data_IF_454856144705
#
_entry.id   IF_454856144705
#
_cell.length_a   1.000
_cell.length_b   1.000
_cell.length_c   1.000
_cell.angle_alpha   90.00
_cell.angle_beta   90.00
_cell.angle_gamma   90.00
#
_symmetry.space_group_name_H-M   'P 1'
#
loop_
_entity.id
_entity.type
_entity.pdbx_description
1 polymer ?
#
# COMPACT_ATOMS: atom_id res chain seq x y z
N UNK A 1 -28.94 20.93 -61.69
CA UNK A 1 -30.63 21.09 -62.18
C UNK A 1 -30.38 19.92 -61.07
N UNK A 2 -31.65 19.67 -60.33
CA UNK A 2 -31.68 18.43 -59.99
C UNK A 2 -32.88 18.69 -58.59
N UNK A 3 -33.97 18.43 -59.33
CA UNK A 3 -35.25 19.06 -58.63
C UNK A 3 -35.91 19.08 -57.20
N UNK A 4 -36.15 20.33 -56.70
CA UNK A 4 -36.99 20.10 -55.19
C UNK A 4 -37.82 19.15 -55.40
N UNK A 5 -38.24 18.13 -54.40
CA UNK A 5 -39.60 17.63 -53.74
C UNK A 5 -39.64 18.41 -52.51
N UNK A 6 -40.21 19.29 -52.63
CA UNK A 6 -41.43 19.41 -51.11
C UNK A 6 -41.87 18.75 -50.78
N UNK A 7 -42.08 18.05 -50.22
CA UNK A 7 -43.14 17.06 -48.90
C UNK A 7 -44.14 18.23 -48.54
N UNK A 8 -46.06 17.92 -48.99
CA UNK A 8 -46.78 18.67 -48.22
C UNK A 8 -46.64 19.14 -46.92
N UNK A 9 -47.11 20.28 -46.18
CA UNK A 9 -47.18 20.53 -44.89
C UNK A 9 -48.57 20.05 -44.63
N UNK A 10 -48.73 19.04 -43.68
CA UNK A 10 -49.51 18.29 -43.07
C UNK A 10 -50.59 19.64 -42.31
N UNK A 11 -51.97 20.03 -42.62
CA UNK A 11 -52.29 21.54 -41.82
C UNK A 11 -52.14 21.07 -40.45
N UNK A 12 -52.15 22.22 -39.29
CA UNK A 12 -51.99 22.39 -38.40
C UNK A 12 -52.89 21.74 -37.50
N UNK A 13 -52.72 21.05 -36.57
CA UNK A 13 -53.92 20.55 -35.65
C UNK A 13 -53.02 21.51 -34.40
N UNK A 14 -54.01 22.71 -34.08
CA UNK A 14 -53.61 23.65 -33.17
C UNK A 14 -54.25 22.49 -31.61
N UNK A 15 -53.19 21.49 -30.90
CA UNK A 15 -53.71 21.11 -29.86
C UNK A 15 -52.36 21.10 -29.49
N UNK A 16 -52.00 21.59 -27.27
CA UNK A 16 -50.88 20.94 -26.93
C UNK A 16 -49.63 21.58 -26.89
N UNK A 17 -49.37 22.95 -26.98
CA UNK A 17 -48.21 23.84 -26.35
C UNK A 17 -47.60 23.31 -25.14
N UNK A 18 -48.12 22.24 -24.24
CA UNK A 18 -47.66 22.39 -22.97
C UNK A 18 -46.88 20.36 -22.94
N UNK A 19 -47.14 19.50 -24.15
CA UNK A 19 -46.66 18.50 -24.24
C UNK A 19 -45.21 18.25 -24.13
N UNK A 20 -44.66 17.50 -23.59
CA UNK A 20 -43.00 16.83 -22.91
C UNK A 20 -42.69 16.24 -24.26
N UNK A 21 -41.60 16.38 -24.94
CA UNK A 21 -41.13 15.84 -26.03
C UNK A 21 -41.07 14.05 -26.21
N UNK A 22 -41.78 13.54 -27.09
CA UNK A 22 -41.46 12.14 -26.88
C UNK A 22 -40.42 11.37 -27.54
N UNK A 23 -39.32 11.29 -26.95
CA UNK A 23 -38.02 10.93 -27.23
C UNK A 23 -37.69 10.06 -25.76
N UNK A 24 -36.98 9.11 -26.22
CA UNK A 24 -36.79 7.74 -25.16
C UNK A 24 -36.04 7.98 -23.74
N UNK A 25 -35.34 9.52 -24.23
CA UNK A 25 -34.93 9.94 -22.67
C UNK A 25 -36.18 10.50 -22.07
N UNK A 26 -36.92 11.37 -22.39
CA UNK A 26 -37.94 12.22 -21.85
C UNK A 26 -38.87 11.31 -21.00
N UNK A 27 -39.17 9.61 -21.71
CA UNK A 27 -40.40 8.94 -21.86
C UNK A 27 -39.67 7.81 -20.63
N UNK A 28 -38.87 7.91 -20.39
CA UNK A 28 -37.75 6.76 -19.55
C UNK A 28 -37.99 5.34 -20.45
N UNK A 29 -38.17 5.15 -21.42
CA UNK A 29 -38.28 4.67 -22.43
C UNK A 29 -36.75 3.90 -23.58
N UNK A 30 -35.42 4.14 -22.06
CA UNK A 30 -34.29 4.07 -23.08
C UNK A 30 -33.91 2.68 -22.76
N UNK A 31 -33.23 2.14 -23.86
CA UNK A 31 -32.68 0.19 -23.72
C UNK A 31 -32.08 0.60 -22.67
N UNK A 32 -32.84 -0.33 -21.71
CA UNK A 32 -32.59 -1.00 -20.76
C UNK A 32 -32.38 -2.68 -20.24
N UNK A 33 -31.27 -2.94 -19.87
CA UNK A 33 -31.22 -4.42 -19.69
C UNK A 33 -31.34 -4.51 -18.37
N UNK A 34 -32.52 -5.48 -17.83
CA UNK A 34 -32.71 -5.64 -16.50
C UNK A 34 -32.42 -7.01 -16.06
N UNK A 35 -31.00 -7.31 -15.69
CA UNK A 35 -30.57 -8.72 -15.07
C UNK A 35 -31.71 -9.65 -14.35
N UNK A 36 -32.34 -10.86 -14.88
CA UNK A 36 -33.30 -11.07 -14.27
C UNK A 36 -32.51 -12.25 -13.12
N UNK A 37 -32.29 -12.61 -12.55
CA UNK A 37 -31.58 -13.23 -11.30
C UNK A 37 -32.78 -14.82 -11.15
N UNK A 38 -32.34 -15.77 -11.89
CA UNK A 38 -33.00 -16.65 -12.07
C UNK A 38 -32.18 -18.11 -11.44
N UNK A 39 -31.76 -19.29 -11.20
CA UNK A 39 -31.06 -20.06 -10.25
C UNK A 39 -30.05 -20.23 -11.85
N UNK A 40 -30.63 -20.41 -13.18
CA UNK A 40 -30.19 -20.62 -14.47
C UNK A 40 -29.25 -19.98 -14.86
N UNK A 41 -29.14 -19.08 -14.26
CA UNK A 41 -28.17 -17.66 -14.09
C UNK A 41 -27.50 -17.45 -13.02
N UNK A 42 -27.80 -18.19 -11.91
CA UNK A 42 -27.02 -17.18 -10.58
C UNK A 42 -26.10 -18.39 -10.65
N UNK A 43 -26.90 -19.83 -10.16
CA UNK A 43 -25.79 -21.04 -9.96
C UNK A 43 -24.73 -21.21 -10.82
N UNK A 44 -24.71 -20.99 -11.95
CA UNK A 44 -23.61 -21.44 -12.65
C UNK A 44 -22.51 -20.06 -12.66
N UNK A 45 -22.63 -18.70 -12.20
CA UNK A 45 -21.98 -17.33 -12.66
C UNK A 45 -21.40 -17.65 -11.16
N UNK A 46 -21.85 -18.49 -9.65
CA UNK A 46 -21.35 -18.58 -8.67
C UNK A 46 -20.44 -19.89 -9.16
N UNK A 47 -20.56 -20.65 -9.64
CA UNK A 47 -19.68 -22.08 -9.65
C UNK A 47 -18.23 -21.11 -10.44
N UNK A 48 -18.31 -20.61 -11.70
CA UNK A 48 -17.56 -20.29 -12.24
C UNK A 48 -16.48 -19.06 -11.68
N UNK A 49 -17.49 -18.49 -11.15
CA UNK A 49 -16.57 -17.02 -10.06
C UNK A 49 -15.67 -18.18 -8.97
N UNK A 50 -15.91 -18.94 -8.65
CA UNK A 50 -15.63 -19.91 -7.28
C UNK A 50 -14.34 -21.02 -7.95
N UNK A 51 -14.46 -21.36 -9.23
CA UNK A 51 -13.86 -22.43 -9.37
C UNK A 51 -12.59 -21.05 -10.27
N UNK A 52 -12.49 -19.91 -10.42
CA UNK A 52 -11.48 -18.79 -11.21
C UNK A 52 -11.08 -18.43 -9.46
N UNK A 53 -11.58 -18.10 -8.36
CA UNK A 53 -11.04 -17.59 -7.54
C UNK A 53 -9.86 -18.57 -6.70
N UNK A 54 -10.78 -19.63 -6.92
CA UNK A 54 -9.40 -20.80 -6.38
C UNK A 54 -7.96 -20.78 -6.55
N UNK A 55 -7.63 -20.98 -7.68
CA UNK A 55 -6.51 -20.99 -8.56
C UNK A 55 -5.79 -19.68 -8.60
N UNK A 56 -6.76 -18.48 -8.75
CA UNK A 56 -5.81 -17.16 -8.26
C UNK A 56 -5.19 -17.40 -6.92
N UNK A 57 -6.10 -17.37 -5.88
CA UNK A 57 -5.50 -17.89 -4.67
C UNK A 57 -4.78 -18.38 -4.20
N UNK A 58 -4.45 -19.70 -4.95
CA UNK A 58 -3.55 -20.59 -4.46
C UNK A 58 -2.23 -20.07 -4.79
N UNK A 59 -2.10 -19.27 -6.29
CA UNK A 59 -1.30 -18.13 -6.68
C UNK A 59 -0.62 -17.17 -6.14
N UNK A 60 -1.47 -16.51 -5.50
CA UNK A 60 -1.16 -15.46 -4.52
C UNK A 60 -0.08 -16.21 -3.30
N UNK A 61 -0.79 -17.62 -2.78
CA UNK A 61 -0.49 -18.15 -1.44
C UNK A 61 0.68 -18.35 -1.60
N UNK A 62 1.22 -19.28 -3.00
CA UNK A 62 2.37 -19.69 -3.25
C UNK A 62 3.56 -18.34 -3.79
N UNK A 63 3.05 -17.46 -4.23
CA UNK A 63 3.38 -15.72 -4.50
C UNK A 63 4.52 -15.76 -3.76
N UNK A 64 3.62 -15.33 -2.36
CA UNK A 64 4.08 -15.37 -1.15
C UNK A 64 4.76 -16.15 -0.05
N UNK A 65 5.20 -17.23 -0.44
CA UNK A 65 5.78 -18.40 -0.01
C UNK A 65 6.94 -18.39 -0.04
N UNK A 66 7.32 -17.94 -1.52
CA UNK A 66 8.55 -18.11 -2.29
C UNK A 66 9.48 -16.17 -1.32
N UNK A 67 8.82 -15.76 -0.20
CA UNK A 67 9.69 -14.48 0.07
C UNK A 67 10.47 -14.72 1.23
N UNK A 68 11.60 -14.77 1.72
CA UNK A 68 11.97 -14.14 3.33
C UNK A 68 11.80 -13.17 3.75
N UNK A 69 11.27 -13.10 4.83
CA UNK A 69 11.62 -11.75 5.84
C UNK A 69 11.90 -11.81 6.99
N UNK A 70 12.84 -11.33 7.83
CA UNK A 70 13.60 -11.40 9.35
C UNK A 70 13.20 -9.83 9.63
N UNK A 71 12.70 -9.78 10.32
CA UNK A 71 12.43 -8.57 11.75
C UNK A 71 13.01 -8.93 12.64
N UNK A 72 13.97 -7.37 13.34
CA UNK A 72 14.59 -7.29 14.53
C UNK A 72 14.23 -6.25 15.15
N UNK A 73 13.85 -6.17 16.28
CA UNK A 73 13.81 -4.94 16.88
C UNK A 73 14.74 -4.74 17.89
N UNK A 74 14.96 -3.53 18.19
CA UNK A 74 16.22 -2.72 18.31
C UNK A 74 15.89 -1.28 19.27
N UNK A 75 15.10 -1.69 19.46
CA UNK A 75 14.62 -0.14 20.39
C UNK A 75 14.96 -0.09 21.64
N UNK A 76 14.72 -1.63 22.38
CA UNK A 76 15.08 -1.29 23.45
C UNK A 76 17.10 -1.26 24.01
N UNK A 77 17.59 -1.21 22.77
CA UNK A 77 18.98 -1.58 23.04
C UNK A 77 19.69 -0.52 23.70
N UNK A 78 18.85 0.88 23.78
CA UNK A 78 19.33 1.97 24.15
C UNK A 78 19.14 1.98 25.72
N UNK A 79 18.81 0.75 26.54
CA UNK A 79 18.40 0.73 27.66
C UNK A 79 19.36 -0.31 28.18
N UNK A 80 20.01 -0.87 27.76
CA UNK A 80 21.54 -1.77 28.17
C UNK A 80 22.93 -1.06 28.61
N UNK A 81 23.21 -1.75 29.57
CA UNK A 81 24.73 -0.98 30.11
C UNK A 81 25.51 -0.95 28.40
N UNK A 82 26.59 -0.19 28.80
CA UNK A 82 26.83 0.13 27.66
C UNK A 82 28.18 -0.49 27.81
N UNK A 83 28.85 -1.03 26.59
CA UNK A 83 29.92 -1.79 26.49
C UNK A 83 31.54 -0.73 26.61
N UNK A 84 32.57 -0.88 26.90
CA UNK A 84 33.80 -0.72 27.07
C UNK A 84 34.37 0.41 26.04
N UNK A 85 34.37 -0.70 24.90
CA UNK A 85 34.84 -0.65 23.67
C UNK A 85 34.32 -1.38 22.79
N UNK A 86 34.48 -1.14 21.54
CA UNK A 86 33.79 -1.77 20.02
C UNK A 86 34.90 -2.85 19.90
N UNK A 87 35.85 -3.28 20.33
CA UNK A 87 36.75 -4.46 20.25
C UNK A 87 36.08 -5.39 21.20
N UNK A 88 35.28 -4.87 22.68
CA UNK A 88 34.78 -5.65 23.46
C UNK A 88 33.38 -5.78 24.05
N UNK A 89 32.72 -5.67 22.93
CA UNK A 89 31.34 -5.47 23.01
C UNK A 89 30.67 -6.65 23.98
N UNK A 90 29.87 -6.30 25.35
CA UNK A 90 28.69 -6.94 25.81
C UNK A 90 27.71 -7.53 25.48
N UNK A 91 27.81 -8.21 24.76
CA UNK A 91 26.44 -8.93 23.82
C UNK A 91 25.49 -9.43 25.10
N UNK A 92 23.95 -9.20 25.03
CA UNK A 92 22.47 -9.74 25.69
C UNK A 92 21.92 -10.05 24.23
N UNK A 93 21.33 -11.37 24.49
CA UNK A 93 20.42 -11.86 23.78
C UNK A 93 19.40 -11.39 23.58
N UNK A 94 18.57 -10.95 22.37
CA UNK A 94 17.14 -10.49 22.03
C UNK A 94 16.18 -11.33 22.29
N UNK A 95 15.48 -10.72 23.01
CA UNK A 95 14.07 -11.76 23.61
C UNK A 95 12.96 -12.42 22.18
N UNK A 96 12.72 -13.34 22.50
CA UNK A 96 12.06 -14.08 21.46
C UNK A 96 10.89 -13.73 20.79
N UNK A 97 10.22 -12.67 21.42
CA UNK A 97 8.92 -11.58 21.22
C UNK A 97 9.69 -10.37 20.15
N UNK A 98 11.03 -9.99 20.09
CA UNK A 98 11.42 -9.05 19.22
C UNK A 98 12.19 -9.52 18.28
N UNK A 99 12.04 -10.71 17.53
CA UNK A 99 12.88 -11.22 16.28
C UNK A 99 11.78 -12.02 15.64
N UNK A 100 11.62 -12.04 14.38
CA UNK A 100 11.07 -12.82 13.45
C UNK A 100 11.53 -13.30 11.97
N UNK A 101 11.57 -14.65 12.04
CA UNK A 101 12.31 -15.21 10.79
C UNK A 101 11.14 -15.89 10.11
N UNK A 102 10.79 -15.27 9.00
CA UNK A 102 9.38 -16.18 7.82
C UNK A 102 10.09 -15.65 6.97
N UNK A 103 11.10 -17.44 6.65
CA UNK A 103 11.65 -17.81 5.60
C UNK A 103 10.96 -18.05 4.78
N UNK A 104 11.14 -18.12 3.39
CA UNK A 104 11.03 -18.68 2.46
C UNK A 104 10.67 -20.54 2.71
N UNK A 105 9.62 -20.95 2.15
CA UNK A 105 9.03 -22.32 2.01
C UNK A 105 10.25 -23.57 2.01
N UNK A 106 10.80 -23.27 1.04
CA UNK A 106 12.21 -24.37 0.71
C UNK A 106 13.41 -24.22 1.86
N UNK A 107 13.61 -23.04 2.60
CA UNK A 107 14.64 -22.43 3.38
C UNK A 107 14.21 -23.35 5.16
N UNK A 108 12.99 -22.37 4.62
CA UNK A 108 12.29 -23.10 6.61
C UNK A 108 12.60 -24.53 7.35
N UNK A 109 12.38 -25.22 6.44
CA UNK A 109 12.59 -26.81 6.83
C UNK A 109 14.03 -27.44 7.01
N UNK A 110 15.07 -26.69 6.90
CA UNK A 110 16.27 -26.66 7.32
C UNK A 110 16.92 -25.66 7.89
N UNK A 111 16.30 -24.37 8.34
CA UNK A 111 16.63 -23.53 9.12
C UNK A 111 16.70 -23.73 10.84
N UNK A 112 17.88 -23.51 11.23
CA UNK A 112 17.65 -23.11 12.90
C UNK A 112 18.84 -22.33 12.68
N UNK A 113 18.24 -20.51 13.12
CA UNK A 113 19.29 -19.25 13.16
C UNK A 113 19.69 -19.79 14.85
N UNK A 114 20.70 -19.00 15.04
CA UNK A 114 21.09 -18.60 16.41
C UNK A 114 20.37 -17.62 16.99
N UNK A 115 19.74 -17.76 18.47
CA UNK A 115 19.20 -16.89 18.77
C UNK A 115 19.87 -14.66 18.64
N UNK A 116 19.57 -14.35 18.06
CA UNK A 116 20.41 -12.88 17.41
C UNK A 116 20.32 -12.17 18.94
N UNK A 117 21.06 -11.01 18.89
CA UNK A 117 21.98 -10.61 20.42
C UNK A 117 22.59 -9.16 19.82
N UNK A 118 22.40 -8.38 20.73
CA UNK A 118 22.86 -7.08 20.13
C UNK A 118 23.88 -6.26 21.71
N UNK A 119 24.70 -5.32 21.16
CA UNK A 119 25.28 -4.60 22.55
C UNK A 119 24.95 -3.25 22.00
N UNK A 120 25.05 -2.31 23.46
CA UNK A 120 25.29 -0.91 23.40
C UNK A 120 26.33 -0.37 23.07
N UNK A 121 27.31 0.58 22.52
CA UNK A 121 28.06 1.26 22.52
C UNK A 121 27.98 2.84 23.04
N UNK A 122 28.40 3.38 23.35
CA UNK A 122 28.77 5.05 23.60
C UNK A 122 29.49 5.72 23.33
N UNK A 123 30.08 6.37 23.01
CA UNK A 123 30.83 7.49 22.87
C UNK A 123 30.39 8.97 22.85
N UNK A 124 30.25 9.44 23.65
CA UNK A 124 29.36 11.07 23.58
C UNK A 124 30.37 12.02 23.26
N UNK A 125 31.37 11.68 22.69
CA UNK A 125 32.28 12.80 22.56
C UNK A 125 32.50 12.96 21.01
N UNK A 126 31.77 11.72 20.50
CA UNK A 126 32.19 11.51 18.86
C UNK A 126 31.49 12.85 18.19
N UNK A 127 32.27 13.21 16.95
CA UNK A 127 31.79 14.70 16.77
C UNK A 127 30.33 14.30 15.39
N UNK A 128 30.66 12.61 15.01
CA UNK A 128 29.44 12.45 14.15
C UNK A 128 28.20 11.78 15.39
N UNK A 129 26.89 12.65 15.44
CA UNK A 129 26.41 12.44 15.89
C UNK A 129 25.59 10.82 15.91
N UNK A 130 25.49 10.13 14.95
CA UNK A 130 25.33 8.65 14.58
C UNK A 130 26.59 8.10 15.43
N UNK A 131 27.60 8.06 15.44
CA UNK A 131 28.06 7.41 16.03
C UNK A 131 28.24 7.60 17.73
N UNK A 132 27.46 8.35 18.13
CA UNK A 132 27.47 8.59 19.59
C UNK A 132 27.03 7.68 20.59
N UNK A 133 25.82 7.13 19.98
CA UNK A 133 25.20 6.57 20.40
C UNK A 133 24.30 5.17 19.47
N UNK A 134 25.40 3.59 19.89
CA UNK A 134 25.38 3.24 18.74
C UNK A 134 24.85 1.35 19.38
N UNK A 135 23.81 0.96 18.57
CA UNK A 135 23.44 -0.44 18.49
C UNK A 135 23.97 -1.24 17.79
N UNK A 136 24.74 -2.67 18.38
CA UNK A 136 24.94 -3.66 17.33
C UNK A 136 24.66 -4.68 17.42
N UNK A 137 23.85 -4.95 16.41
CA UNK A 137 23.17 -5.98 16.21
C UNK A 137 24.04 -7.47 15.52
N UNK A 138 23.54 -8.24 16.14
CA UNK A 138 24.47 -10.07 15.24
C UNK A 138 23.40 -10.75 15.75
N UNK A 139 23.22 -11.21 13.81
CA UNK A 139 21.49 -12.17 13.38
C UNK A 139 21.87 -13.14 12.40
N UNK A 140 21.47 -13.94 12.21
CA UNK A 140 21.86 -15.28 11.47
C UNK A 140 21.16 -15.31 10.09
N UNK A 141 21.66 -15.56 8.98
CA UNK A 141 21.38 -15.46 7.53
C UNK A 141 20.98 -17.11 7.39
N UNK A 142 20.19 -18.23 8.13
CA UNK A 142 19.96 -19.42 7.82
C UNK A 142 20.25 -19.86 6.69
N UNK A 143 19.79 -19.39 5.13
CA UNK A 143 19.88 -19.68 4.10
C UNK A 143 20.06 -18.58 3.33
N UNK A 144 21.33 -18.79 1.87
CA UNK A 144 21.33 -17.73 1.08
C UNK A 144 20.24 -17.16 0.68
N UNK A 145 20.14 -15.48 0.96
CA UNK A 145 18.72 -15.36 0.22
C UNK A 145 19.27 -14.51 -1.60
N UNK A 146 18.00 -14.99 -2.35
CA UNK A 146 18.81 -14.01 -4.12
C UNK A 146 19.05 -12.90 -4.00
N UNK A 147 19.47 -12.62 -5.09
CA UNK A 147 19.30 -10.96 -5.70
C UNK A 147 18.35 -10.36 -5.74
N UNK A 148 18.35 -9.00 -5.28
CA UNK A 148 17.16 -8.51 -5.21
C UNK A 148 16.79 -8.27 -3.13
N UNK A 149 17.57 -8.15 -2.31
CA UNK A 149 17.38 -7.75 -1.31
C UNK A 149 17.48 -6.21 -0.78
N UNK A 150 16.44 -6.65 0.07
CA UNK A 150 15.80 -5.17 0.52
C UNK A 150 15.62 -5.06 1.87
N UNK A 151 16.37 -3.87 2.16
CA UNK A 151 16.59 -3.22 3.79
C UNK A 151 16.16 -2.59 4.05
N UNK A 152 14.93 -2.81 4.52
CA UNK A 152 13.61 -1.25 5.53
C UNK A 152 13.56 -1.34 6.90
N UNK A 153 13.45 0.02 7.92
CA UNK A 153 12.91 -0.07 8.76
C UNK A 153 11.86 -0.25 8.89
N UNK A 154 10.83 -0.47 10.37
CA UNK A 154 9.56 -0.77 10.58
C UNK A 154 9.63 0.04 11.77
N UNK A 155 8.37 1.21 12.01
CA UNK A 155 8.26 1.64 12.94
C UNK A 155 6.36 1.20 13.43
N UNK A 156 6.31 0.83 15.05
CA UNK A 156 4.83 0.52 15.32
C UNK A 156 4.20 2.00 15.92
N UNK A 157 3.03 2.08 16.36
CA UNK A 157 2.69 2.90 17.37
C UNK A 157 2.87 4.36 16.41
N UNK A 158 3.06 4.74 15.34
CA UNK A 158 3.58 5.69 14.77
C UNK A 158 2.87 6.33 13.28
N UNK A 159 1.75 7.26 14.21
CA UNK A 159 0.63 7.90 13.19
C UNK A 159 0.55 9.18 12.39
N UNK A 160 1.86 8.34 10.89
CA UNK A 160 1.77 8.85 10.16
C UNK A 160 0.18 9.34 8.99
N UNK A 161 -0.32 8.66 9.27
CA UNK A 161 -2.38 9.02 8.73
C UNK A 161 -2.77 9.54 9.58
N UNK A 162 -2.46 10.63 10.41
CA UNK A 162 -3.12 11.76 11.23
C UNK A 162 -3.75 12.89 10.41
N UNK A 163 -4.90 13.26 10.21
CA UNK A 163 -5.30 14.43 9.17
C UNK A 163 -4.46 15.22 9.65
N UNK A 164 -3.79 16.33 10.52
CA UNK A 164 -2.84 17.15 10.53
C UNK A 164 -1.51 16.89 10.18
N UNK A 165 -0.83 15.76 10.38
CA UNK A 165 0.27 15.24 9.88
C UNK A 165 0.04 15.02 8.32
N UNK A 166 -0.61 14.25 7.79
CA UNK A 166 -0.38 14.57 6.43
C UNK A 166 -0.57 15.63 5.26
N UNK A 167 -1.09 16.52 6.16
CA UNK A 167 -1.80 17.52 5.46
C UNK A 167 -0.35 18.54 5.85
N UNK A 168 0.73 18.41 6.67
CA UNK A 168 1.73 19.22 7.40
C UNK A 168 2.62 19.21 6.52
N UNK A 169 2.63 20.05 5.56
CA UNK A 169 4.22 20.59 3.97
C UNK A 169 3.43 21.50 3.32
N UNK A 170 4.57 21.90 2.66
CA UNK A 170 4.02 22.96 1.76
C UNK A 170 4.59 22.37 0.07
N UNK A 171 3.94 21.83 -0.89
CA UNK A 171 4.44 21.92 -1.78
C UNK A 171 5.13 22.55 -3.53
N UNK A 172 5.01 24.01 -2.95
CA UNK A 172 5.38 25.00 -3.74
C UNK A 172 7.22 25.30 -2.69
N UNK A 173 6.85 25.37 -1.85
CA UNK A 173 8.02 25.27 -0.84
C UNK A 173 9.01 23.87 -1.59
N UNK A 174 8.67 22.73 -1.30
CA UNK A 174 9.36 21.57 -1.44
C UNK A 174 9.96 21.79 -3.27
N UNK A 175 8.83 22.22 -4.18
CA UNK A 175 9.30 22.22 -5.10
C UNK A 175 10.01 23.74 -5.72
N UNK A 176 10.90 24.15 -4.50
CA UNK A 176 11.82 25.12 -4.62
C UNK A 176 11.05 26.31 -5.16
N UNK A 177 9.97 26.94 -4.73
CA UNK A 177 9.30 28.29 -5.71
C UNK A 177 9.26 28.74 -4.08
N UNK A 178 9.85 30.16 -4.19
CA UNK A 178 9.50 31.09 -2.93
C UNK A 178 7.71 31.01 -2.41
N UNK A 179 7.94 30.92 -0.87
CA UNK A 179 6.88 31.39 -0.46
C UNK A 179 6.59 32.16 0.53
N UNK A 180 5.96 33.46 0.69
CA UNK A 180 6.03 34.56 1.51
C UNK A 180 5.98 33.95 2.90
N UNK A 181 6.60 34.73 3.94
CA UNK A 181 6.32 34.81 5.58
C UNK A 181 4.52 34.79 5.56
N UNK A 182 3.86 35.64 5.09
CA UNK A 182 2.53 35.61 5.21
C UNK A 182 1.68 33.69 4.88
N UNK A 183 1.85 33.98 3.54
CA UNK A 183 1.15 32.85 3.28
C UNK A 183 1.95 31.25 3.48
N UNK A 184 3.01 31.06 3.74
CA UNK A 184 3.60 29.80 4.79
C UNK A 184 2.68 30.19 6.43
N UNK A 185 2.38 31.59 6.39
CA UNK A 185 1.79 31.45 8.48
C UNK A 185 0.59 30.87 8.09
N UNK A 186 -0.31 31.17 7.17
CA UNK A 186 -1.53 30.37 6.75
C UNK A 186 -1.74 29.17 6.17
N UNK A 187 -0.57 28.39 5.63
CA UNK A 187 -0.20 27.24 4.96
C UNK A 187 -0.54 26.07 5.97
N UNK A 188 -0.68 25.33 5.05
CA UNK A 188 -0.85 23.77 6.43
C UNK A 188 0.35 23.23 7.23
N UNK A 189 1.68 24.02 6.66
CA UNK A 189 2.79 23.63 7.44
C UNK A 189 2.38 23.67 8.55
N UNK A 190 1.54 24.69 9.76
CA UNK A 190 1.41 25.06 10.84
C UNK A 190 1.51 23.27 11.96
N UNK A 191 2.24 23.60 12.86
CA UNK A 191 2.66 24.47 12.96
C UNK A 191 4.02 24.68 13.03
N UNK A 192 4.46 24.22 12.21
CA UNK A 192 6.19 24.07 11.72
C UNK A 192 6.65 25.04 10.46
N UNK A 193 5.94 25.78 10.33
CA UNK A 193 5.99 27.27 9.47
C UNK A 193 7.13 28.19 9.68
N UNK A 194 7.03 28.81 10.59
CA UNK A 194 7.74 29.91 10.56
C UNK A 194 8.53 30.00 12.35
N UNK A 195 9.78 30.01 12.96
CA UNK A 195 10.31 30.71 13.83
C UNK A 195 10.41 31.93 14.10
N UNK A 196 10.38 32.23 15.34
CA UNK A 196 10.50 33.49 16.28
C UNK A 196 9.61 34.78 15.19
N UNK A 197 8.79 34.16 14.47
CA UNK A 197 7.89 35.49 14.40
C UNK A 197 8.96 35.63 12.54
N UNK A 198 9.80 35.79 12.08
CA UNK A 198 10.30 36.40 10.92
C UNK A 198 11.43 35.17 10.27
N UNK A 199 12.03 34.16 10.60
CA UNK A 199 12.76 32.59 10.09
C UNK A 199 11.58 31.61 9.82
N UNK A 200 12.28 31.34 8.42
CA UNK A 200 11.06 30.14 7.40
C UNK A 200 11.50 28.91 7.81
N UNK A 201 11.02 28.02 8.26
CA UNK A 201 11.33 26.93 8.75
C UNK A 201 11.15 26.12 7.11
N UNK A 202 12.38 25.43 6.80
CA UNK A 202 12.85 24.66 5.38
C UNK A 202 13.43 23.25 5.77
N UNK A 203 12.80 22.54 5.40
CA UNK A 203 11.45 22.24 4.71
C UNK A 203 10.03 22.20 6.40
N UNK A 204 9.31 22.89 5.81
CA UNK A 204 8.09 23.36 6.57
C UNK A 204 7.62 22.03 6.68
N UNK A 205 7.00 21.62 8.00
CA UNK A 205 5.18 21.09 8.45
C UNK A 205 6.48 19.73 9.30
N UNK A 206 5.28 19.14 9.48
CA UNK A 206 5.47 17.93 10.99
C UNK A 206 5.95 16.56 10.41
N UNK A 207 5.42 16.80 8.62
CA UNK A 207 6.16 15.25 8.09
C UNK A 207 8.00 15.64 8.16
N UNK A 208 8.59 16.13 7.57
CA UNK A 208 9.86 16.69 7.64
C UNK A 208 10.38 16.86 8.44
N UNK A 209 9.71 17.43 9.65
CA UNK A 209 10.48 17.52 10.96
C UNK A 209 10.70 15.91 11.50
N UNK A 210 9.46 15.60 11.94
CA UNK A 210 9.75 13.93 12.28
C UNK A 210 10.55 12.90 11.17
N UNK A 211 11.37 13.25 10.54
CA UNK A 211 11.97 12.02 9.90
C UNK A 211 12.73 11.30 10.53
N UNK A 212 12.40 9.74 10.34
CA UNK A 212 13.46 8.68 10.81
C UNK A 212 14.72 9.01 10.38
N UNK A 213 15.76 8.97 11.33
CA UNK A 213 17.31 9.69 11.22
C UNK A 213 18.26 8.78 12.28
N UNK A 214 17.53 7.60 12.35
CA UNK A 214 18.87 6.19 12.78
C UNK A 214 19.17 5.83 11.62
N UNK A 215 20.81 5.90 11.62
CA UNK A 215 21.78 5.51 10.82
C UNK A 215 22.02 3.95 10.90
N UNK A 216 22.31 3.07 9.53
CA UNK A 216 22.47 1.96 9.31
C UNK A 216 23.68 1.77 8.41
N UNK A 217 25.09 0.76 9.14
CA UNK A 217 25.88 0.54 8.18
C UNK A 217 25.80 -0.90 7.47
N UNK A 218 26.09 -1.17 6.51
CA UNK A 218 26.46 -1.93 5.59
C UNK A 218 26.61 -3.54 6.83
N UNK A 219 25.26 -4.62 6.47
CA UNK A 219 25.87 -5.43 7.30
C UNK A 219 26.97 -6.12 7.34
N UNK A 220 28.43 -7.27 8.04
CA UNK A 220 29.38 -7.08 8.02
C UNK A 220 29.05 -8.99 8.01
N UNK A 221 29.54 -9.35 7.21
CA UNK A 221 29.61 -10.96 7.30
C UNK A 221 30.67 -11.63 8.09
N UNK A 222 30.41 -12.19 9.54
CA UNK A 222 31.36 -12.18 10.35
C UNK A 222 32.30 -13.82 9.75
N UNK A 223 31.48 -14.61 9.25
CA UNK A 223 32.05 -16.31 8.85
C UNK A 223 32.03 -16.72 7.87
N UNK A 224 32.48 -15.98 6.41
CA UNK A 224 32.94 -15.93 5.39
C UNK A 224 33.06 -17.61 4.73
N UNK A 225 32.09 -18.27 3.75
CA UNK A 225 32.76 -19.63 3.57
C UNK A 225 34.03 -19.23 2.47
N UNK A 226 35.03 -20.42 2.83
CA UNK A 226 36.35 -19.65 1.59
C UNK A 226 37.83 -19.69 2.26
N UNK A 227 38.05 -19.26 3.86
CA UNK A 227 39.35 -19.16 4.42
C UNK A 227 39.95 -18.16 4.41
N UNK A 228 38.90 -17.00 3.83
CA UNK A 228 39.40 -15.37 4.01
C UNK A 228 39.27 -14.74 5.55
N UNK A 229 40.31 -14.86 6.46
CA UNK A 229 40.14 -14.63 7.89
C UNK A 229 39.45 -13.11 7.80
N UNK A 230 38.97 -12.44 6.79
CA UNK A 230 38.19 -11.05 7.32
C UNK A 230 37.01 -11.17 6.97
N UNK A 231 36.25 -10.18 7.52
CA UNK A 231 34.67 -9.96 7.31
C UNK A 231 34.58 -9.23 5.70
N UNK A 232 33.26 -9.82 5.15
CA UNK A 232 32.74 -9.05 4.10
C UNK A 232 31.48 -8.76 4.16
N UNK A 233 31.48 -7.04 3.79
CA UNK A 233 30.49 -5.98 3.64
C UNK A 233 29.42 -6.55 2.99
N UNK A 234 28.13 -6.37 3.15
CA UNK A 234 27.30 -6.39 2.44
C UNK A 234 26.27 -5.11 1.92
N UNK A 235 26.70 -4.45 1.06
CA UNK A 235 26.57 -3.38 0.99
C UNK A 235 25.25 -2.55 0.36
N UNK A 236 24.25 -1.61 0.77
CA UNK A 236 22.77 -1.89 0.71
C UNK A 236 22.66 -0.08 -0.53
N UNK A 237 22.44 -0.05 -1.52
CA UNK A 237 22.57 1.25 -2.17
C UNK A 237 21.69 1.74 -1.93
N UNK A 238 21.49 2.81 -1.33
CA UNK A 238 20.25 3.84 -0.95
C UNK A 238 19.68 4.49 -2.48
N UNK A 239 20.02 4.30 -3.49
CA UNK A 239 19.38 4.99 -4.77
C UNK A 239 18.64 3.90 -5.45
N UNK A 240 17.55 4.13 -5.94
CA UNK A 240 16.23 3.19 -6.40
C UNK A 240 15.48 3.17 -5.76
N UNK A 241 15.50 3.50 -4.97
CA UNK A 241 14.39 3.06 -3.68
C UNK A 241 13.33 4.22 -3.49
N UNK A 242 13.15 5.31 -4.19
CA UNK A 242 12.25 5.98 -4.07
C UNK A 242 11.33 5.60 -5.76
N UNK A 243 10.03 6.01 -5.74
CA UNK A 243 9.15 5.36 -6.97
C UNK A 243 9.77 6.43 -7.60
N UNK A 244 9.74 5.93 -9.12
CA UNK A 244 10.32 6.65 -10.37
C UNK A 244 9.30 8.35 -10.95
N UNK A 245 9.94 9.35 -10.71
CA UNK A 245 9.62 10.44 -10.69
C UNK A 245 8.95 11.21 -9.41
N UNK A 246 8.67 10.53 -8.20
CA UNK A 246 8.69 11.18 -7.03
C UNK A 246 9.83 12.04 -6.96
N UNK A 247 11.24 12.17 -6.95
CA UNK A 247 11.93 13.66 -7.38
C UNK A 247 11.90 14.57 -7.99
N UNK A 248 10.69 14.76 -8.50
CA UNK A 248 10.17 16.03 -9.77
C UNK A 248 9.42 16.87 -8.72
N UNK A 249 8.72 15.91 -7.37
CA UNK A 249 8.32 17.43 -6.24
C UNK A 249 8.85 17.89 -5.19
N UNK A 250 10.76 17.79 -5.30
CA UNK A 250 11.49 18.65 -4.84
C UNK A 250 12.48 18.94 -5.50
N UNK A 251 12.70 19.89 -4.88
CA UNK A 251 13.61 20.93 -6.02
C UNK A 251 15.30 20.94 -5.13
N UNK A 252 16.67 20.85 -5.91
CA UNK A 252 17.91 20.50 -5.32
C UNK A 252 18.12 21.72 -4.21
N UNK A 253 17.81 22.94 -4.53
CA UNK A 253 17.98 24.12 -3.45
C UNK A 253 16.64 24.93 -2.88
N UNK A 254 16.21 25.40 -1.98
CA UNK A 254 15.04 26.46 -2.04
C UNK A 254 15.31 27.39 -2.83
N UNK A 255 14.37 27.92 -2.77
CA UNK A 255 14.43 29.45 -4.21
C UNK A 255 15.58 30.27 -3.47
N UNK A 256 16.00 30.76 -4.61
CA UNK A 256 17.31 31.89 -4.66
C UNK A 256 16.85 33.32 -4.66
N UNK A 257 15.31 33.55 -3.91
CA UNK A 257 14.66 34.79 -3.08
C UNK A 257 14.77 34.39 -1.55
N UNK A 258 15.12 33.12 -1.42
CA UNK A 258 15.18 33.45 0.56
C UNK A 258 16.97 33.52 0.37
N UNK A 259 16.86 33.93 1.46
CA UNK A 259 18.37 34.73 2.22
C UNK A 259 18.48 33.68 2.86
N UNK A 260 19.86 33.08 2.90
CA UNK A 260 20.33 31.89 3.96
C UNK A 260 19.62 32.17 5.47
N UNK A 261 20.06 33.90 5.64
CA UNK A 261 19.85 34.10 7.35
C UNK A 261 18.37 33.84 7.39
N UNK A 262 17.77 33.56 6.83
CA UNK A 262 15.68 33.94 6.92
C UNK A 262 15.52 32.82 7.03
N UNK A 263 16.38 31.27 7.12
CA UNK A 263 16.33 30.34 6.50
C UNK A 263 16.57 28.96 7.98
N UNK A 264 15.84 28.53 8.51
CA UNK A 264 16.34 27.39 9.64
C UNK A 264 15.67 26.23 9.27
N UNK A 265 16.53 24.94 10.14
CA UNK A 265 15.87 23.96 9.56
C UNK A 265 14.83 23.82 10.43
N UNK A 266 14.17 22.30 10.56
CA UNK A 266 13.17 22.36 11.85
C UNK A 266 14.01 21.81 12.74
N UNK A 267 12.96 22.38 13.85
CA UNK A 267 13.28 21.66 15.25
C UNK A 267 14.05 20.65 15.62
N UNK A 268 13.71 19.60 15.45
CA UNK A 268 14.36 18.28 15.17
C UNK A 268 15.31 17.52 14.42
N UNK A 269 15.84 18.90 13.32
CA UNK A 269 17.13 18.46 12.84
C UNK A 269 18.03 19.34 13.19
N UNK A 270 18.08 19.84 14.49
CA UNK A 270 19.29 20.68 15.31
C UNK A 270 20.07 20.07 15.29
N UNK A 271 20.51 18.75 15.49
CA UNK A 271 21.57 18.23 15.43
C UNK A 271 22.28 18.21 14.57
N UNK A 272 21.84 17.80 13.37
CA UNK A 272 22.40 17.86 12.18
C UNK A 272 22.94 18.93 11.50
N UNK A 273 22.01 20.39 11.82
CA UNK A 273 22.36 21.89 11.91
C UNK A 273 22.44 22.44 12.85
N UNK A 274 23.62 22.50 13.70
CA UNK A 274 23.60 22.74 15.06
C UNK A 274 23.87 24.57 14.71
N UNK A 275 24.27 25.07 13.79
CA UNK A 275 24.23 26.13 13.75
C UNK A 275 23.07 26.51 12.24
N UNK A 276 22.03 26.00 12.62
CA UNK A 276 21.55 26.39 11.43
C UNK A 276 21.84 26.51 9.80
N UNK A 277 21.35 26.75 8.90
CA UNK A 277 22.08 26.87 7.66
C UNK A 277 22.89 27.54 7.36
N UNK A 278 24.06 27.27 6.92
CA UNK A 278 25.22 27.90 6.53
C UNK A 278 25.91 28.05 5.37
N UNK A 279 27.00 28.93 4.67
CA UNK A 279 27.30 28.15 3.25
C UNK A 279 28.12 26.80 3.39
N UNK A 280 28.83 26.55 4.25
CA UNK A 280 29.18 25.42 4.78
C UNK A 280 28.63 24.05 5.12
N UNK A 281 26.98 24.23 5.42
CA UNK A 281 26.14 23.19 5.47
C UNK A 281 24.68 24.29 5.07
N UNK A 282 24.63 24.11 3.85
CA UNK A 282 23.87 24.44 3.60
C UNK A 282 22.50 23.13 3.20
N UNK A 283 21.08 23.77 2.78
CA UNK A 283 19.99 23.16 3.21
C UNK A 283 19.89 21.82 2.37
N UNK A 284 19.55 20.68 2.67
CA UNK A 284 20.09 19.61 2.04
C UNK A 284 19.32 19.44 0.74
N UNK A 285 20.13 18.57 -0.39
CA UNK A 285 19.09 18.22 -1.67
C UNK A 285 18.17 16.96 -1.71
N UNK A 286 16.73 17.31 -1.52
CA UNK A 286 15.53 16.67 -0.85
C UNK A 286 15.62 16.14 -2.49
N UNK A 287 16.22 16.45 -3.77
CA UNK A 287 15.57 16.21 -4.97
C UNK A 287 16.55 14.65 -4.99
N UNK A 288 17.79 14.98 -4.73
CA UNK A 288 18.94 13.55 -4.33
C UNK A 288 18.65 12.62 -3.33
N UNK A 289 18.19 13.33 -2.24
CA UNK A 289 17.72 12.22 -0.92
C UNK A 289 16.63 11.40 -1.28
N UNK A 290 16.50 10.30 -1.44
CA UNK A 290 15.22 9.38 -1.44
C UNK A 290 15.45 8.73 -0.27
N UNK A 291 15.92 8.98 0.51
CA UNK A 291 15.16 8.41 2.16
C UNK A 291 13.97 9.56 2.91
N UNK A 292 14.50 10.51 2.11
CA UNK A 292 13.92 12.09 3.04
C UNK A 292 11.86 11.57 1.74
N UNK A 293 12.10 11.29 0.28
CA UNK A 293 10.96 10.79 -0.38
C UNK A 293 10.25 10.02 -0.10
N UNK A 294 11.06 8.69 0.18
CA UNK A 294 10.12 7.73 1.23
C UNK A 294 9.54 7.88 2.30
N UNK A 295 9.88 8.93 3.29
CA UNK A 295 9.44 9.49 4.70
C UNK A 295 8.44 10.14 4.19
N UNK A 296 8.36 11.52 3.36
CA UNK A 296 7.37 12.22 3.10
C UNK A 296 6.34 11.61 2.39
N UNK A 297 6.48 10.60 1.77
CA UNK A 297 5.21 9.29 1.35
C UNK A 297 4.62 8.80 2.56
N UNK A 298 3.55 9.62 3.43
CA UNK A 298 3.12 8.75 4.64
C UNK A 298 2.48 7.41 4.22
N UNK A 299 2.62 7.26 5.33
CA UNK A 299 1.83 5.49 5.35
C UNK A 299 0.39 5.79 5.53
N UNK A 300 0.17 4.79 5.33
CA UNK A 300 -2.09 4.67 5.56
C UNK A 300 -2.25 3.99 7.36
N UNK A 301 -1.48 3.17 7.90
CA UNK A 301 -1.50 2.53 9.23
C UNK A 301 -0.52 3.08 10.03
N UNK A 302 -0.33 2.72 11.28
CA UNK A 302 0.21 3.21 12.28
C UNK A 302 1.64 2.14 12.42
N UNK A 303 1.36 1.09 11.91
CA UNK A 303 2.41 0.31 11.70
C UNK A 303 2.86 0.31 10.45
N UNK A 304 4.22 0.39 9.83
CA UNK A 304 4.77 0.84 8.94
C UNK A 304 6.15 0.31 8.36
N UNK A 305 6.63 -0.10 6.65
CA UNK A 305 7.51 -0.08 7.23
C UNK A 305 8.19 0.42 5.69
N UNK A 306 9.55 1.13 5.84
CA UNK A 306 9.89 1.81 4.67
C UNK A 306 11.19 1.45 4.68
N UNK A 307 11.21 1.40 2.91
CA UNK A 307 12.98 1.21 1.97
C UNK A 307 14.08 2.38 2.52
N UNK A 308 14.71 1.81 3.30
CA UNK A 308 16.03 2.10 3.31
C UNK A 308 17.45 1.79 2.59
N UNK A 309 17.71 0.82 2.08
CA UNK A 309 18.68 0.22 0.82
C UNK A 309 17.80 -0.99 0.16
N UNK A 310 18.41 -0.82 -0.76
CA UNK A 310 18.57 -2.32 -1.96
C UNK A 310 20.02 -2.90 -2.37
N UNK A 311 20.12 -4.19 -2.97
CA UNK A 311 20.96 -4.69 -3.48
C UNK A 311 19.96 -5.61 -4.23
N UNK A 312 20.20 -5.43 -5.08
CA UNK A 312 20.01 -5.72 -6.42
C UNK A 312 20.92 -7.14 -7.42
N UNK A 313 22.27 -6.52 -7.05
CA UNK A 313 23.49 -7.72 -7.80
C UNK A 313 23.72 -8.86 -7.23
N UNK A 314 24.43 -8.59 -5.88
CA UNK A 314 24.94 -9.62 -4.82
C UNK A 314 23.40 -10.27 -4.20
N UNK A 315 23.88 -11.43 -4.22
CA UNK A 315 22.96 -12.93 -3.19
C UNK A 315 23.44 -12.28 -1.53
N UNK A 316 22.93 -12.31 -0.92
CA UNK A 316 23.44 -12.36 1.13
C UNK A 316 23.50 -13.64 1.21
N UNK A 317 24.72 -13.92 1.32
CA UNK A 317 24.67 -15.44 1.90
C UNK A 317 24.63 -15.78 2.92
N UNK A 318 24.53 -16.88 2.90
CA UNK A 318 24.18 -17.66 4.29
C UNK A 318 25.39 -17.29 5.65
N UNK A 319 25.45 -16.56 6.88
CA UNK A 319 25.93 -16.68 7.65
C UNK A 319 25.62 -15.53 8.74
N UNK A 320 26.41 -15.42 9.43
CA UNK A 320 25.89 -14.59 11.11
C UNK A 320 26.77 -13.00 10.03
N UNK A 321 25.38 -12.23 10.38
CA UNK A 321 26.03 -10.92 10.52
C UNK A 321 26.29 -9.91 11.33
N UNK A 322 26.53 -8.84 11.44
CA UNK A 322 26.60 -8.05 12.05
C UNK A 322 26.04 -6.83 11.78
N UNK A 323 25.74 -5.79 12.24
CA UNK A 323 24.63 -4.69 11.51
C UNK A 323 24.95 -3.24 13.19
N UNK A 324 25.80 -1.98 12.89
CA UNK A 324 25.99 -1.26 13.72
C UNK A 324 25.24 0.05 13.01
N UNK A 325 23.89 0.36 13.98
CA UNK A 325 22.76 0.88 14.05
C UNK A 325 23.11 2.59 14.93
N UNK A 326 23.23 3.52 14.30
CA UNK A 326 23.11 4.90 14.97
C UNK A 326 21.61 5.42 15.34
N UNK A 327 21.94 5.37 17.05
CA UNK A 327 20.24 5.34 17.56
C UNK A 327 19.87 6.55 17.98
N UNK A 328 19.30 7.12 16.81
CA UNK A 328 18.78 9.09 16.84
C UNK A 328 17.47 9.52 16.97
N UNK A 329 16.23 8.43 16.72
CA UNK A 329 15.21 8.40 16.47
C UNK A 329 14.47 7.61 18.16
N UNK A 330 14.42 8.31 19.00
CA UNK A 330 13.69 7.99 20.43
C UNK A 330 12.08 7.34 19.96
N UNK A 331 11.80 6.37 20.40
CA UNK A 331 10.78 5.69 19.89
C UNK A 331 9.65 5.23 21.44
N UNK A 332 10.50 4.81 22.35
CA UNK A 332 9.96 4.67 23.68
C UNK A 332 8.68 5.46 24.41
N UNK A 333 9.11 6.92 24.45
CA UNK A 333 8.83 7.96 24.87
C UNK A 333 7.08 7.84 24.49
N UNK A 334 6.79 7.57 23.06
CA UNK A 334 4.97 7.14 22.74
C UNK A 334 5.12 6.01 22.49
N UNK A 335 5.59 4.67 23.38
CA UNK A 335 5.10 3.64 23.40
C UNK A 335 5.51 3.09 21.99
N UNK A 336 5.97 3.46 21.48
CA UNK A 336 6.66 2.58 19.51
C UNK A 336 7.45 1.71 19.58
N UNK A 337 7.99 1.21 18.47
CA UNK A 337 8.88 -0.25 18.30
C UNK A 337 9.49 0.48 16.88
N UNK A 338 11.06 0.36 17.07
CA UNK A 338 11.35 0.56 15.65
C UNK A 338 12.63 -0.97 15.30
N UNK A 339 12.46 -1.26 14.35
CA UNK A 339 13.02 -2.75 13.82
C UNK A 339 13.84 -2.36 12.55
N UNK A 340 14.74 -2.89 12.37
CA UNK A 340 15.25 -3.17 10.80
C UNK A 340 14.52 -4.79 10.23
N UNK A 341 13.89 -4.73 9.19
CA UNK A 341 13.90 -5.89 8.67
C UNK A 341 14.20 -6.19 7.05
N UNK A 342 15.03 -7.24 6.83
CA UNK A 342 15.58 -7.86 5.67
C UNK A 342 14.53 -8.52 4.93
N UNK A 343 14.10 -7.87 3.38
CA UNK A 343 13.51 -9.05 3.34
C UNK A 343 13.70 -9.24 1.39
N UNK A 344 13.78 -10.41 1.27
CA UNK A 344 13.36 -10.52 -0.61
C UNK A 344 11.94 -10.13 -1.19
N UNK A 345 11.83 -10.16 -2.25
CA UNK A 345 10.85 -9.71 -2.70
C UNK A 345 10.19 -10.55 -4.37
N UNK A 346 9.10 -10.94 -4.10
CA UNK A 346 8.31 -11.90 -5.26
C UNK A 346 7.47 -11.07 -6.00
N UNK A 347 7.04 -11.76 -7.20
CA UNK A 347 6.35 -10.92 -8.31
C UNK A 347 4.63 -9.83 -7.74
N UNK A 348 4.47 -10.71 -6.83
CA UNK A 348 3.17 -10.05 -5.84
C UNK A 348 3.40 -9.29 -5.00
N UNK A 349 4.96 -8.74 -4.44
CA UNK A 349 5.87 -8.33 -3.27
C UNK A 349 6.39 -8.49 -2.45
N UNK A 350 5.90 -8.31 -0.94
CA UNK A 350 6.53 -8.98 -0.10
C UNK A 350 5.99 -10.08 0.95
N UNK A 351 6.30 -10.46 1.99
CA UNK A 351 5.46 -11.59 2.63
C UNK A 351 3.76 -11.53 3.42
N UNK A 352 2.96 -11.23 2.33
CA UNK A 352 2.03 -11.70 2.80
C UNK A 352 0.44 -12.21 2.31
N UNK A 353 -0.06 -13.60 2.76
CA UNK A 353 -0.35 -14.73 2.05
C UNK A 353 -1.89 -14.31 2.35
N UNK A 354 -2.25 -12.94 2.84
CA UNK A 354 -3.62 -12.41 3.33
C UNK A 354 -4.24 -12.38 2.16
N UNK A 355 -4.21 -12.03 1.22
CA UNK A 355 -4.85 -11.70 0.16
C UNK A 355 -5.39 -13.15 -0.80
N UNK A 356 -4.14 -14.12 -0.50
CA UNK A 356 -4.76 -15.44 -1.33
C UNK A 356 -5.78 -16.49 -0.24
N UNK A 357 -5.58 -15.81 0.54
CA UNK A 357 -6.76 -16.85 1.46
C UNK A 357 -7.77 -15.97 1.71
N UNK A 358 -7.86 -14.76 1.34
CA UNK A 358 -9.48 -13.88 1.18
C UNK A 358 -9.75 -14.36 -0.06
N UNK A 359 -9.16 -15.01 -1.26
CA UNK A 359 -9.58 -15.70 -2.40
C UNK A 359 -9.91 -16.93 -2.28
N UNK A 360 -9.28 -17.39 -1.35
CA UNK A 360 -9.59 -19.05 -1.39
C UNK A 360 -11.06 -19.41 -0.03
N UNK A 361 -11.06 -18.54 0.47
CA UNK A 361 -12.12 -18.16 1.55
C UNK A 361 -13.34 -17.73 1.00
N UNK A 362 -13.10 -16.64 -0.04
CA UNK A 362 -14.60 -16.32 -0.74
C UNK A 362 -14.59 -17.33 -1.96
N UNK A 363 -14.01 -18.05 -2.75
CA UNK A 363 -14.09 -19.41 -3.21
C UNK A 363 -14.90 -20.78 -2.69
N UNK A 364 -14.57 -20.81 -1.44
CA UNK A 364 -15.53 -21.78 -0.86
C UNK A 364 -16.75 -21.11 -0.19
N UNK A 365 -17.13 -19.81 -0.02
CA UNK A 365 -18.22 -19.65 0.41
C UNK A 365 -19.08 -19.56 -0.94
N UNK A 366 -18.50 -19.47 -2.15
CA UNK A 366 -18.90 -18.83 -3.16
C UNK A 366 -19.94 -20.74 -3.59
N UNK A 367 -18.92 -21.66 -3.70
CA UNK A 367 -18.83 -22.95 -4.31
C UNK A 367 -19.87 -23.69 -3.08
N UNK A 368 -19.68 -23.56 -1.84
CA UNK A 368 -20.84 -23.41 -0.67
C UNK A 368 -22.14 -23.29 -1.30
N UNK A 369 -22.58 -22.15 -1.32
CA UNK A 369 -23.58 -21.22 -1.45
C UNK A 369 -24.48 -21.93 -3.23
N UNK A 370 -23.20 -21.99 -4.04
CA UNK A 370 -24.11 -23.02 -5.14
C UNK A 370 -24.25 -24.11 -5.07
N UNK A 371 -23.66 -25.09 -4.43
CA UNK A 371 -24.17 -26.27 -3.62
C UNK A 371 -25.30 -26.61 -3.24
N UNK A 372 -25.55 -25.80 -2.22
CA UNK A 372 -26.59 -25.38 -1.18
C UNK A 372 -27.90 -24.97 -2.55
N UNK A 373 -27.89 -23.75 -3.45
CA UNK A 373 -28.76 -23.46 -4.20
C UNK A 373 -29.26 -24.25 -4.99
N UNK A 374 -28.11 -25.16 -5.40
CA UNK A 374 -28.32 -26.43 -6.46
C UNK A 374 -29.42 -27.52 -5.73
N UNK A 375 -29.40 -27.82 -4.80
CA UNK A 375 -29.61 -28.78 -3.75
C UNK A 375 -31.11 -28.04 -3.37
N UNK A 376 -31.44 -26.95 -2.70
CA UNK A 376 -33.15 -26.50 -3.00
C UNK A 376 -32.96 -26.80 -4.02
N UNK A 377 -32.62 -26.06 -5.00
CA UNK A 377 -33.36 -26.23 -6.94
C UNK A 377 -33.79 -27.33 -6.82
N UNK A 378 -33.08 -28.20 -6.54
CA UNK A 378 -33.32 -29.66 -6.88
C UNK A 378 -34.69 -30.05 -6.24
N UNK A 379 -34.40 -30.04 -4.92
CA UNK A 379 -35.47 -30.49 -3.85
C UNK A 379 -37.03 -29.95 -3.47
N UNK A 380 -36.85 -28.26 -4.13
CA UNK A 380 -37.87 -27.63 -3.84
C UNK A 380 -37.83 -26.16 -5.22
N UNK A 381 -37.95 -27.12 -6.20
CA UNK A 381 -38.37 -26.13 -7.53
C UNK A 381 -39.34 -25.22 -7.23
N UNK A 382 -38.93 -24.11 -7.08
CA UNK A 382 -40.22 -23.02 -7.03
C UNK A 382 -40.46 -22.93 -8.73
N UNK A 383 -41.93 -23.42 -9.41
CA UNK A 383 -42.04 -22.61 -10.72
C UNK A 383 -42.19 -20.76 -10.78
N UNK A 384 -41.28 -20.67 -11.54
CA UNK A 384 -41.39 -19.11 -12.02
C UNK A 384 -42.81 -18.93 -12.30
N UNK A 385 -43.84 -18.60 -11.73
CA UNK A 385 -44.97 -18.13 -12.38
C UNK A 385 -45.03 -16.88 -12.56
N UNK A 386 -44.35 -16.35 -13.85
CA UNK A 386 -44.32 -15.41 -14.70
C UNK A 386 -43.57 -15.35 -16.35
N UNK A 387 -44.60 -15.10 -17.12
CA UNK A 387 -43.95 -15.00 -18.93
C UNK A 387 -44.03 -16.00 -19.53
N UNK A 388 -44.31 -17.38 -19.09
CA UNK A 388 -44.88 -18.26 -20.37
C UNK A 388 -46.28 -17.49 -20.76
N UNK A 389 -47.25 -16.91 -20.09
CA UNK A 389 -48.61 -16.36 -20.48
C UNK A 389 -48.42 -15.94 -21.76
N UNK A 390 -46.96 -14.64 -21.94
CA UNK A 390 -46.90 -13.40 -23.12
C UNK A 390 -46.53 -14.22 -24.25
N UNK A 391 -45.70 -15.05 -24.21
CA UNK A 391 -45.20 -15.68 -25.27
C UNK A 391 -46.26 -15.91 -26.67
N UNK A 392 -47.14 -17.36 -25.85
CA UNK A 392 -47.95 -17.72 -26.56
C UNK A 392 -49.00 -17.06 -27.20
N UNK A 393 -49.65 -16.16 -26.56
CA UNK A 393 -50.49 -14.79 -27.07
C UNK A 393 -50.78 -13.96 -27.64
N UNK A 394 -48.96 -13.57 -27.94
CA UNK A 394 -48.29 -12.90 -29.39
C UNK A 394 -47.99 -13.55 -30.59
N UNK A 395 -47.96 -15.26 -30.62
CA UNK A 395 -47.82 -16.22 -31.48
C UNK A 395 -49.13 -16.49 -31.92
N UNK A 396 -50.25 -16.81 -31.11
CA UNK A 396 -51.60 -17.25 -31.98
C UNK A 396 -52.44 -15.91 -32.18
N UNK A 397 -52.34 -14.66 -31.60
CA UNK A 397 -53.04 -13.46 -32.11
C UNK A 397 -52.58 -13.06 -33.87
N UNK A 398 -51.46 -13.38 -33.68
CA UNK A 398 -50.85 -13.20 -35.56
C UNK A 398 -51.55 -14.46 -36.38
N UNK A 399 -51.68 -15.66 -35.93
CA UNK A 399 -51.75 -16.48 -37.22
C UNK A 399 -53.42 -16.73 -37.39
N UNK A 400 -54.17 -16.40 -36.64
CA UNK A 400 -55.67 -16.38 -36.27
C UNK A 400 -56.72 -15.46 -36.44
N UNK A 401 -57.18 -14.81 -37.37
CA UNK A 401 -57.94 -13.52 -37.54
C UNK A 401 -59.27 -13.52 -36.52
N UNK A 402 -59.61 -12.19 -36.19
CA UNK A 402 -60.57 -12.04 -34.64
C UNK A 402 -61.84 -13.18 -34.98
N UNK A 403 -62.51 -13.98 -35.62
CA UNK A 403 -63.82 -15.06 -35.85
C UNK A 403 -63.07 -16.19 -35.53
N UNK A 404 -61.62 -16.80 -35.27
CA UNK A 404 -61.33 -17.93 -34.55
C UNK A 404 -61.36 -17.86 -33.04
N UNK A 405 -61.65 -16.97 -32.43
CA UNK A 405 -61.60 -16.77 -30.79
C UNK A 405 -62.90 -17.18 -30.83
N UNK A 406 -64.42 -16.87 -31.33
CA UNK A 406 -65.24 -17.55 -30.98
C UNK A 406 -65.59 -18.75 -30.84
N UNK A 407 -64.75 -19.56 -31.44
CA UNK A 407 -65.22 -21.12 -32.00
C UNK A 407 -64.75 -21.93 -30.59
N UNK A 408 -63.55 -21.52 -30.18
CA UNK A 408 -62.96 -22.66 -29.50
C UNK A 408 -63.22 -22.27 -27.32
N UNK A 409 -64.01 -21.81 -27.49
CA UNK A 409 -64.59 -21.53 -25.70
C UNK A 409 -65.62 -22.47 -25.22
N UNK A 410 -66.46 -23.27 -25.96
CA UNK A 410 -66.80 -24.68 -25.83
C UNK A 410 -66.15 -26.22 -25.82
N UNK A 411 -64.78 -25.86 -25.99
CA UNK A 411 -63.83 -27.50 -25.88
C UNK A 411 -63.33 -27.53 -24.42
N UNK A 412 -62.83 -26.19 -23.74
CA UNK A 412 -62.01 -26.26 -22.48
C UNK A 412 -63.16 -26.39 -21.19
N UNK A 413 -63.69 -27.61 -20.64
CA UNK A 413 -64.55 -28.35 -19.53
C UNK A 413 -63.73 -27.25 -18.15
N UNK A 414 -64.55 -27.19 -17.34
CA UNK A 414 -64.77 -26.18 -16.54
C UNK A 414 -63.93 -26.68 -15.22
N UNK A 415 -62.16 -26.40 -15.32
CA UNK A 415 -61.28 -26.04 -13.68
C UNK A 415 -60.13 -25.23 -14.16
N UNK A 416 -60.13 -24.08 -15.25
CA UNK A 416 -59.51 -22.95 -15.45
C UNK A 416 -60.47 -21.38 -15.09
N UNK A 417 -61.26 -21.65 -14.14
CA UNK A 417 -61.99 -20.01 -13.25
C UNK A 417 -62.31 -20.20 -12.25
N UNK A 418 -60.81 -20.20 -11.41
CA UNK A 418 -61.01 -19.06 -10.27
C UNK A 418 -59.90 -18.91 -10.12
N UNK A 419 -59.98 -17.32 -9.97
CA UNK A 419 -58.64 -16.65 -9.96
C UNK A 419 -57.73 -16.26 -11.23
N UNK A 420 -58.22 -15.34 -12.32
CA UNK A 420 -57.87 -14.42 -12.79
C UNK A 420 -59.04 -13.52 -13.30
#
# INVERSE_FOLDING_TARGET
MGLFSRKPKAAGEKGAWRRPANTAFKQQRLKAWQPILTPKTVLPTLFIVGILFAPIGGLLIWGSSLVTEMTFDYSQCENLEPSTSLDNLTFTDMPTDKFSYRLRSSDQKGASPSNPRYALFKDPTNTDVAARTQCIVEFDVPAELPNSVMFYYKLTNFYQNHRRYVKSLNSDQLRGKFVSLSDLKDSDCKPLAIVDGNKVVYPCGLIANSIFNDTFDSPLLLNPSGGSSGTEAYEFTGKGIAWPGEAKKYATSPSDQYKLSDLVPPPNWSLRFPNNYTQENPPPDLRADERFQNWMRTAGLPTFTKLYGRNDTAPMKKGTYRITIGLNYPVLQYKGTKSFVISTVSWIGGKNPFLGWAYVASAAVFVLLAILGTIRHLVKPRYATHYLCRATISHVSKALGRHVIAFLEPIMGPVYLRTL
#
